data_IF_156846898563
#
_entry.id   IF_156846898563
#
_cell.length_a   1.000
_cell.length_b   1.000
_cell.length_c   1.000
_cell.angle_alpha   90.00
_cell.angle_beta   90.00
_cell.angle_gamma   90.00
#
_symmetry.space_group_name_H-M   'P 1'
#
loop_
_entity.id
_entity.type
_entity.pdbx_description
1 polymer ?
#
# COMPACT_ATOMS: atom_id res chain seq x y z
N UNK A 1 -14.66 -8.40 -1.67
CA UNK A 1 -15.29 -7.01 -2.14
C UNK A 1 -16.16 -6.64 -0.86
N UNK A 2 -17.12 -7.42 -0.36
CA UNK A 2 -17.17 -7.51 1.13
C UNK A 2 -16.77 -6.61 1.94
N UNK A 3 -15.81 -7.53 2.16
CA UNK A 3 -14.80 -6.68 3.04
C UNK A 3 -14.05 -5.44 3.69
N UNK A 4 -13.75 -4.54 2.52
CA UNK A 4 -13.42 -3.68 2.24
C UNK A 4 -13.98 -2.61 2.19
N UNK A 5 -15.57 -2.80 2.51
CA UNK A 5 -16.44 -2.21 2.80
C UNK A 5 -16.78 -1.60 4.39
N UNK A 6 -16.62 -2.25 5.17
CA UNK A 6 -16.88 -2.73 6.50
C UNK A 6 -15.53 -1.54 7.36
N UNK A 7 -14.40 -1.13 6.52
CA UNK A 7 -13.63 -0.36 7.55
C UNK A 7 -13.83 0.75 6.84
N UNK A 8 -14.56 1.75 6.13
CA UNK A 8 -14.57 3.14 5.48
C UNK A 8 -15.24 3.60 6.53
N UNK A 9 -14.87 4.70 6.99
CA UNK A 9 -15.46 5.41 7.82
C UNK A 9 -16.77 5.85 7.55
N UNK A 10 -18.06 5.56 8.38
CA UNK A 10 -19.29 6.03 7.72
C UNK A 10 -19.72 7.25 6.75
N UNK A 11 -18.47 7.73 7.31
CA UNK A 11 -18.85 9.32 7.01
C UNK A 11 -18.32 9.28 5.08
N UNK A 12 -17.38 8.55 4.92
CA UNK A 12 -16.25 8.74 3.56
C UNK A 12 -17.53 7.34 2.65
N UNK A 13 -18.16 6.51 3.22
CA UNK A 13 -19.09 6.28 2.53
C UNK A 13 -20.68 6.85 2.21
N UNK A 14 -21.06 7.58 3.08
CA UNK A 14 -21.97 8.73 3.17
C UNK A 14 -21.68 10.00 1.91
N UNK A 15 -20.10 10.48 1.96
CA UNK A 15 -19.70 10.94 0.78
C UNK A 15 -19.33 10.44 -0.57
N UNK A 16 -19.20 9.14 -0.81
CA UNK A 16 -19.27 8.60 -1.64
C UNK A 16 -20.83 8.26 -2.62
N UNK A 17 -21.87 8.01 -1.72
CA UNK A 17 -22.99 7.94 -2.18
C UNK A 17 -23.35 9.21 -2.39
N UNK A 18 -23.33 10.04 -1.46
CA UNK A 18 -23.41 11.68 -1.87
C UNK A 18 -23.58 12.04 -3.42
N UNK A 19 -21.91 11.79 -3.84
CA UNK A 19 -20.72 12.00 -5.21
C UNK A 19 -21.78 11.42 -6.27
N UNK A 20 -22.35 9.93 -5.71
CA UNK A 20 -22.83 9.17 -7.08
C UNK A 20 -24.21 9.21 -7.32
N UNK A 21 -25.02 9.85 -6.10
CA UNK A 21 -26.12 10.72 -5.98
C UNK A 21 -26.16 11.61 -7.06
N UNK A 22 -25.44 13.16 -6.49
CA UNK A 22 -25.23 14.16 -7.53
C UNK A 22 -25.32 14.12 -8.79
N UNK A 23 -24.40 12.89 -9.05
CA UNK A 23 -23.29 12.45 -10.66
C UNK A 23 -24.98 12.09 -11.21
N UNK A 24 -25.81 11.27 -10.38
CA UNK A 24 -26.68 10.16 -11.36
C UNK A 24 -27.92 11.45 -11.59
N UNK A 25 -28.11 12.23 -10.42
CA UNK A 25 -29.35 13.13 -10.31
C UNK A 25 -29.04 14.15 -11.50
N UNK A 26 -27.79 14.78 -12.17
CA UNK A 26 -27.10 15.81 -12.60
C UNK A 26 -27.39 14.41 -14.30
N UNK A 27 -26.77 13.45 -14.17
CA UNK A 27 -27.27 12.42 -15.44
C UNK A 27 -28.92 12.15 -16.15
N UNK A 28 -29.39 12.17 -14.76
CA UNK A 28 -31.11 11.91 -15.17
C UNK A 28 -31.30 13.64 -15.53
N UNK A 29 -30.71 14.90 -15.35
CA UNK A 29 -31.64 15.87 -15.49
C UNK A 29 -31.00 16.10 -17.08
N UNK A 30 -29.83 15.34 -17.39
CA UNK A 30 -29.07 16.03 -18.94
C UNK A 30 -29.67 14.77 -19.83
N UNK A 31 -30.36 13.71 -19.45
CA UNK A 31 -30.32 13.37 -19.59
C UNK A 31 -32.60 13.29 -20.20
N UNK A 32 -33.00 13.90 -19.71
CA UNK A 32 -34.39 14.54 -19.73
C UNK A 32 -34.08 15.44 -20.69
N UNK A 33 -33.32 16.79 -20.44
CA UNK A 33 -33.07 17.54 -21.37
C UNK A 33 -32.31 16.79 -22.80
N UNK A 34 -31.90 16.06 -22.88
CA UNK A 34 -31.43 15.20 -24.33
C UNK A 34 -32.60 14.67 -24.81
N UNK A 35 -33.43 14.19 -24.31
CA UNK A 35 -34.78 13.51 -24.50
C UNK A 35 -35.69 14.31 -25.24
N UNK A 36 -35.75 15.70 -24.47
CA UNK A 36 -36.71 17.16 -24.58
C UNK A 36 -36.31 17.33 -26.25
N UNK A 37 -34.95 17.27 -26.58
CA UNK A 37 -34.43 17.66 -27.59
C UNK A 37 -34.63 16.89 -28.68
N UNK A 38 -34.52 15.60 -28.61
CA UNK A 38 -34.60 15.08 -29.53
C UNK A 38 -36.29 14.51 -30.19
N UNK A 39 -37.03 14.84 -28.94
CA UNK A 39 -38.92 14.81 -29.25
C UNK A 39 -38.65 16.02 -30.29
N UNK A 40 -38.24 17.29 -29.58
CA UNK A 40 -38.28 18.41 -30.47
C UNK A 40 -37.50 18.93 -32.01
N UNK A 41 -36.56 17.85 -32.06
CA UNK A 41 -35.63 17.50 -33.45
C UNK A 41 -36.22 17.11 -34.55
N UNK A 42 -37.29 15.86 -34.30
CA UNK A 42 -38.18 14.98 -35.07
C UNK A 42 -39.30 16.44 -35.36
N UNK A 43 -39.73 17.16 -34.85
CA UNK A 43 -40.36 17.75 -35.36
C UNK A 43 -40.27 19.49 -36.18
N UNK A 44 -38.81 19.75 -36.29
CA UNK A 44 -38.40 21.05 -36.91
C UNK A 44 -37.84 20.90 -38.00
N UNK A 45 -37.76 21.09 -38.96
CA UNK A 45 -36.53 21.10 -39.82
C UNK A 45 -35.94 22.25 -39.74
N UNK A 46 -34.49 22.10 -40.05
CA UNK A 46 -33.49 23.38 -40.57
C UNK A 46 -33.34 24.04 -39.07
N UNK A 47 -32.67 24.44 -38.33
CA UNK A 47 -31.35 25.46 -38.55
C UNK A 47 -30.23 24.80 -37.23
N UNK A 48 -29.36 25.03 -38.17
CA UNK A 48 -27.84 24.28 -37.24
C UNK A 48 -27.37 25.09 -36.23
N UNK A 49 -28.06 25.25 -35.12
CA UNK A 49 -27.00 25.37 -33.72
C UNK A 49 -27.87 24.55 -32.32
N UNK A 50 -27.30 23.74 -32.71
CA UNK A 50 -27.72 22.94 -31.14
C UNK A 50 -26.58 21.75 -30.73
N UNK A 51 -25.86 21.74 -30.97
CA UNK A 51 -24.78 20.80 -30.72
C UNK A 51 -24.20 20.75 -29.24
N UNK A 52 -24.25 21.74 -28.14
CA UNK A 52 -23.16 22.10 -27.63
C UNK A 52 -23.61 21.82 -25.81
N UNK A 53 -24.95 21.33 -25.81
CA UNK A 53 -25.73 20.42 -24.94
C UNK A 53 -25.40 18.29 -24.78
N UNK A 54 -25.25 18.26 -25.95
CA UNK A 54 -24.63 16.53 -26.16
C UNK A 54 -23.48 16.60 -25.86
N UNK A 55 -22.27 17.33 -26.10
CA UNK A 55 -20.97 17.67 -26.27
C UNK A 55 -20.27 17.69 -24.41
N UNK A 56 -21.41 18.49 -23.85
CA UNK A 56 -21.29 18.77 -22.61
C UNK A 56 -21.54 17.80 -21.92
N UNK A 57 -22.43 16.68 -21.91
CA UNK A 57 -23.07 15.53 -21.31
C UNK A 57 -21.61 14.22 -21.83
N UNK A 58 -20.82 14.83 -22.66
CA UNK A 58 -20.08 13.56 -23.20
C UNK A 58 -18.74 14.08 -22.31
N UNK A 59 -18.35 14.90 -21.82
CA UNK A 59 -17.82 15.54 -21.43
C UNK A 59 -17.59 15.24 -19.87
N UNK A 60 -18.59 15.09 -19.68
CA UNK A 60 -18.41 14.76 -18.03
C UNK A 60 -18.76 13.99 -17.68
N UNK A 61 -19.34 12.93 -18.44
CA UNK A 61 -19.62 11.48 -18.74
C UNK A 61 -18.07 10.89 -18.73
N UNK A 62 -17.40 10.98 -19.54
CA UNK A 62 -16.22 11.08 -19.61
C UNK A 62 -15.18 11.39 -18.44
N UNK A 63 -14.96 12.61 -17.63
CA UNK A 63 -14.59 12.76 -16.53
C UNK A 63 -15.51 12.12 -15.49
N UNK A 64 -16.25 11.54 -15.24
CA UNK A 64 -16.90 10.92 -14.11
C UNK A 64 -16.39 9.72 -14.62
N UNK A 65 -16.32 9.02 -15.45
CA UNK A 65 -15.62 7.66 -15.68
C UNK A 65 -14.47 7.82 -14.95
N UNK A 66 -13.17 9.14 -15.95
CA UNK A 66 -12.30 8.98 -15.45
C UNK A 66 -11.95 8.90 -13.80
N UNK A 67 -12.91 10.11 -13.09
CA UNK A 67 -12.74 10.08 -11.68
C UNK A 67 -13.14 8.73 -10.69
N UNK A 68 -13.95 7.71 -11.31
CA UNK A 68 -14.02 6.62 -11.09
C UNK A 68 -12.93 5.41 -10.86
N UNK A 69 -12.46 5.97 -12.15
CA UNK A 69 -11.23 4.96 -12.39
C UNK A 69 -9.94 5.52 -11.77
N UNK A 70 -9.89 6.29 -11.36
CA UNK A 70 -8.91 6.90 -10.34
C UNK A 70 -9.25 6.30 -8.63
N UNK A 71 -10.23 7.28 -8.17
CA UNK A 71 -10.53 6.42 -6.91
C UNK A 71 -10.50 4.91 -6.75
N UNK A 72 -10.49 3.74 -8.16
CA UNK A 72 -10.51 2.58 -7.68
C UNK A 72 -9.52 2.53 -7.90
N UNK A 73 -8.21 3.24 -8.62
CA UNK A 73 -7.09 2.75 -8.88
C UNK A 73 -6.36 3.33 -7.27
N UNK A 74 -6.80 4.30 -6.58
CA UNK A 74 -6.44 4.71 -5.26
C UNK A 74 -6.91 3.51 -3.67
N UNK A 75 -7.64 2.81 -4.12
CA UNK A 75 -8.11 2.12 -3.18
C UNK A 75 -7.06 0.22 -2.81
N UNK A 76 -6.64 0.87 -4.30
CA UNK A 76 -5.41 -0.75 -3.92
C UNK A 76 -3.96 -0.18 -3.38
N UNK A 77 -3.82 1.20 -2.73
CA UNK A 77 -2.92 1.73 -2.04
C UNK A 77 -3.47 2.08 -0.42
N UNK A 78 -2.58 1.30 0.03
CA UNK A 78 -2.75 1.80 1.74
C UNK A 78 -2.27 3.45 1.79
N UNK A 79 -2.39 4.00 2.56
CA UNK A 79 -1.43 5.42 2.61
C UNK A 79 -0.55 5.14 3.68
N UNK A 80 0.37 5.64 3.70
CA UNK A 80 1.32 5.41 4.75
C UNK A 80 2.31 6.48 5.11
N UNK A 81 2.31 6.59 6.20
CA UNK A 81 3.46 7.67 7.25
C UNK A 81 4.92 7.42 7.11
N UNK A 82 5.64 7.79 7.19
CA UNK A 82 7.34 7.42 7.32
C UNK A 82 7.36 6.53 8.79
N UNK A 83 7.92 5.54 8.36
CA UNK A 83 8.50 4.42 9.08
C UNK A 83 7.33 3.93 9.84
N UNK A 84 6.52 3.41 8.90
CA UNK A 84 4.98 2.47 9.66
C UNK A 84 5.64 0.86 9.69
N UNK A 85 5.16 -0.23 10.43
CA UNK A 85 5.37 -1.48 10.31
C UNK A 85 4.26 -1.51 9.39
N UNK A 86 4.13 -2.24 8.26
CA UNK A 86 3.68 -2.86 6.92
C UNK A 86 3.32 -4.27 7.25
N UNK A 87 3.92 -4.90 7.61
CA UNK A 87 3.71 -6.50 7.65
C UNK A 87 5.04 -7.20 8.86
N UNK A 88 4.24 -8.19 9.81
CA UNK A 88 4.58 -9.11 10.41
C UNK A 88 4.68 -10.23 9.49
N UNK A 89 6.02 -10.88 9.51
CA UNK A 89 6.24 -12.52 9.22
C UNK A 89 7.29 -13.26 10.19
N UNK A 90 5.95 -14.76 10.12
CA UNK A 90 6.88 -15.61 10.59
C UNK A 90 7.03 -16.50 9.90
N UNK A 91 8.73 -17.06 9.86
CA UNK A 91 8.79 -18.61 9.47
C UNK A 91 8.47 -19.88 10.16
N UNK A 92 7.88 -20.44 9.43
CA UNK A 92 7.82 -22.02 9.76
C UNK A 92 8.49 -23.49 9.22
N UNK A 93 8.88 -24.03 10.14
CA UNK A 93 9.41 -25.48 8.76
C UNK A 93 8.64 -25.51 8.19
N UNK A 94 9.28 -25.74 6.66
CA UNK A 94 7.52 -26.62 5.90
C UNK A 94 7.43 -28.16 6.24
N UNK A 95 6.29 -28.54 6.65
CA UNK A 95 5.57 -29.60 6.69
C UNK A 95 6.10 -30.71 5.68
N UNK A 96 5.40 -30.18 4.55
CA UNK A 96 5.17 -30.59 2.80
C UNK A 96 6.86 -30.86 2.23
N UNK A 97 6.96 -31.18 0.96
CA UNK A 97 8.39 -31.64 0.46
C UNK A 97 7.95 -30.45 -0.85
N UNK A 98 7.06 -29.39 -0.60
CA UNK A 98 6.47 -28.61 -1.90
C UNK A 98 7.70 -27.09 -1.85
N UNK A 99 8.39 -27.22 -0.47
CA UNK A 99 9.28 -25.68 -0.19
C UNK A 99 10.04 -26.25 0.56
N UNK A 100 10.84 -25.20 0.76
CA UNK A 100 12.41 -25.23 2.14
C UNK A 100 11.55 -24.33 3.39
N UNK A 101 11.17 -23.54 3.26
CA UNK A 101 10.18 -22.86 4.24
C UNK A 101 8.77 -22.54 4.08
N UNK A 102 7.95 -22.39 5.30
CA UNK A 102 6.53 -21.80 4.98
C UNK A 102 6.68 -20.31 5.62
N UNK A 103 6.16 -19.02 4.81
CA UNK A 103 5.97 -17.63 5.94
C UNK A 103 4.86 -17.41 5.88
N UNK A 104 4.81 -17.02 7.07
CA UNK A 104 3.16 -16.65 7.31
C UNK A 104 3.16 -15.11 7.85
N UNK A 105 2.60 -14.41 6.68
CA UNK A 105 3.05 -13.06 6.42
C UNK A 105 1.56 -12.63 6.93
N UNK A 106 1.56 -11.95 8.12
CA UNK A 106 0.50 -10.65 8.85
C UNK A 106 0.31 -9.72 7.92
N UNK A 107 -0.49 -8.91 7.26
CA UNK A 107 -0.25 -7.42 6.55
C UNK A 107 -0.84 -6.81 7.88
N UNK A 108 -0.34 -5.39 8.31
CA UNK A 108 -0.50 -4.53 9.41
C UNK A 108 -1.13 -3.18 8.67
N UNK A 109 -2.17 -2.76 8.92
CA UNK A 109 -2.88 -1.64 8.58
C UNK A 109 -3.09 -0.55 9.98
N UNK A 110 -2.42 0.67 10.27
CA UNK A 110 -2.81 1.42 11.45
C UNK A 110 -2.36 0.78 12.63
N UNK A 111 -1.49 -0.57 12.60
CA UNK A 111 -0.91 -1.32 13.77
C UNK A 111 -1.62 -2.40 14.20
N UNK A 112 -2.98 -2.72 13.18
CA UNK A 112 -3.49 -3.86 14.04
C UNK A 112 -3.28 -4.64 12.41
N UNK A 113 -3.31 -6.27 12.67
CA UNK A 113 -3.75 -7.26 11.61
C UNK A 113 -4.27 -7.37 10.83
N UNK A 114 -4.57 -7.09 9.98
CA UNK A 114 -6.38 -7.08 8.85
C UNK A 114 -6.12 -7.74 8.11
N UNK A 115 -4.91 -9.20 7.75
CA UNK A 115 -4.65 -10.20 6.89
C UNK A 115 -3.82 -10.81 6.74
N UNK A 116 -3.91 -12.07 6.69
CA UNK A 116 -2.87 -13.03 7.39
C UNK A 116 -3.09 -14.20 5.59
N UNK A 117 -1.86 -14.37 4.85
CA UNK A 117 -1.34 -15.62 4.01
C UNK A 117 -0.35 -16.25 4.49
N UNK A 118 -0.26 -17.41 3.83
CA UNK A 118 0.09 -18.60 4.21
C UNK A 118 1.31 -18.56 2.64
N UNK A 119 2.48 -18.63 2.77
CA UNK A 119 3.49 -18.97 1.76
C UNK A 119 4.24 -20.08 1.67
N UNK A 120 4.15 -20.97 0.40
CA UNK A 120 5.67 -21.97 0.65
C UNK A 120 6.64 -21.55 -0.34
N UNK A 121 7.49 -21.46 0.14
CA UNK A 121 9.00 -20.94 -0.50
C UNK A 121 9.86 -21.27 -0.60
N UNK A 122 10.18 -21.73 -1.82
CA UNK A 122 11.71 -22.05 -2.19
C UNK A 122 12.61 -21.20 -2.46
N UNK A 123 13.54 -21.00 -1.29
CA UNK A 123 14.79 -20.54 -1.39
C UNK A 123 15.51 -20.88 -0.17
N UNK A 124 16.58 -19.85 0.06
CA UNK A 124 17.51 -20.03 1.20
C UNK A 124 17.00 -18.51 2.08
N UNK A 125 16.60 -17.85 1.27
CA UNK A 125 16.04 -16.23 2.08
C UNK A 125 14.64 -15.76 1.11
N UNK A 126 14.17 -14.96 1.59
CA UNK A 126 12.54 -14.13 1.16
C UNK A 126 13.18 -12.58 1.54
N UNK A 127 12.35 -12.18 0.34
CA UNK A 127 12.51 -10.94 0.74
C UNK A 127 10.67 -10.42 -0.60
N UNK A 128 10.58 -9.14 0.21
CA UNK A 128 9.23 -8.63 0.26
C UNK A 128 9.50 -7.66 -1.00
N UNK A 129 8.85 -7.34 -2.09
CA UNK A 129 8.84 -6.16 -3.12
C UNK A 129 7.43 -5.27 -2.86
N UNK A 130 7.12 -4.76 -3.31
CA UNK A 130 6.40 -3.23 -3.22
C UNK A 130 6.68 -2.26 -4.11
N UNK A 131 5.27 -0.77 -3.96
CA UNK A 131 5.53 -0.18 -4.84
C UNK A 131 4.81 1.08 -3.69
N UNK A 132 5.54 2.21 -4.28
CA UNK A 132 5.51 3.54 -3.58
C UNK A 132 5.06 4.48 -4.30
N UNK A 133 3.81 4.71 -4.00
CA UNK A 133 3.24 5.65 -5.25
C UNK A 133 3.47 7.33 -4.49
N UNK A 134 3.97 8.08 -5.20
CA UNK A 134 4.51 9.61 -4.90
C UNK A 134 3.47 10.43 -6.24
N UNK A 135 3.05 11.01 -5.27
CA UNK A 135 2.15 12.23 -5.85
C UNK A 135 3.16 13.24 -6.81
N UNK A 136 2.30 14.13 -7.36
CA UNK A 136 2.88 14.97 -8.02
C UNK A 136 2.90 16.22 -7.09
N UNK A 137 3.99 17.13 -6.96
CA UNK A 137 4.33 17.98 -5.89
C UNK A 137 2.96 19.08 -5.71
N UNK A 138 1.99 18.96 -6.63
CA UNK A 138 0.52 20.10 -6.19
C UNK A 138 -0.38 19.18 -5.68
N UNK A 139 -0.32 17.69 -5.73
CA UNK A 139 -1.27 17.38 -5.30
C UNK A 139 -0.81 16.61 -3.75
N UNK A 140 0.36 16.65 -3.56
CA UNK A 140 0.60 16.45 -2.29
C UNK A 140 0.33 17.72 -1.36
N UNK A 141 1.05 18.77 -2.24
CA UNK A 141 0.49 20.38 -1.42
C UNK A 141 -0.88 20.46 -1.21
N UNK A 142 -1.85 19.94 -1.91
CA UNK A 142 -3.12 19.37 -1.42
C UNK A 142 -3.62 18.27 -0.45
N UNK A 143 -2.30 17.63 0.36
CA UNK A 143 -2.39 17.07 1.55
C UNK A 143 -2.78 15.35 1.19
N UNK A 144 -2.51 15.11 -0.31
CA UNK A 144 -2.75 13.61 -0.75
C UNK A 144 -1.09 13.07 -0.03
N UNK A 145 -1.46 12.04 0.67
CA UNK A 145 -0.27 11.27 1.50
C UNK A 145 0.32 10.30 0.20
N UNK A 146 1.37 9.98 0.70
CA UNK A 146 2.63 8.80 0.16
C UNK A 146 1.30 7.63 0.25
N UNK A 147 1.31 6.76 -1.10
CA UNK A 147 0.47 5.44 -0.87
C UNK A 147 1.60 4.13 -1.02
N UNK A 148 1.01 3.20 -0.71
CA UNK A 148 2.28 2.14 -0.64
C UNK A 148 1.40 0.39 -1.46
N UNK A 149 1.62 -0.39 -2.01
CA UNK A 149 1.46 -1.61 -2.20
C UNK A 149 2.30 -2.50 -2.27
N UNK A 150 2.13 -3.65 -1.18
CA UNK A 150 2.66 -4.74 -1.28
C UNK A 150 2.53 -5.53 -2.75
N UNK A 151 3.77 -5.92 -3.71
CA UNK A 151 3.27 -6.58 -4.77
C UNK A 151 3.85 -8.20 -5.13
N UNK A 152 5.06 -8.63 -4.53
CA UNK A 152 5.29 -10.05 -4.34
C UNK A 152 6.14 -10.37 -3.34
N UNK A 153 5.94 -11.35 -2.92
CA UNK A 153 6.98 -12.38 -2.04
C UNK A 153 7.49 -13.33 -2.37
N UNK A 154 8.85 -13.10 -2.62
CA UNK A 154 9.93 -13.89 -3.37
C UNK A 154 10.76 -14.62 -3.03
N UNK A 155 11.13 -15.85 -2.67
CA UNK A 155 12.19 -17.04 -2.54
C UNK A 155 13.62 -16.40 -3.36
N UNK A 156 14.78 -16.64 -2.52
CA UNK A 156 16.08 -16.66 -3.27
C UNK A 156 17.16 -17.50 -2.59
N UNK A 157 17.59 -17.90 -3.81
CA UNK A 157 19.29 -18.85 -3.28
C UNK A 157 19.98 -18.23 -3.59
N UNK A 158 20.87 -18.52 -2.53
CA UNK A 158 22.49 -17.54 -2.16
C UNK A 158 23.43 -18.75 -2.79
N UNK A 159 23.71 -19.73 -3.14
CA UNK A 159 24.32 -20.61 -3.51
C UNK A 159 24.10 -20.72 -5.60
N UNK A 160 24.98 -20.74 -6.26
CA UNK A 160 24.94 -21.47 -7.33
C UNK A 160 23.91 -22.49 -7.91
N UNK A 161 22.87 -22.41 -7.90
CA UNK A 161 21.71 -23.17 -7.72
C UNK A 161 21.89 -23.88 -9.23
N UNK A 162 21.71 -25.65 -9.10
CA UNK A 162 21.62 -26.18 -10.27
C UNK A 162 20.95 -25.63 -11.82
N UNK A 163 21.38 -25.31 -12.43
CA UNK A 163 20.70 -24.68 -14.04
C UNK A 163 19.42 -25.19 -14.25
N UNK A 164 18.62 -24.39 -13.41
CA UNK A 164 16.97 -24.35 -14.10
C UNK A 164 16.14 -24.34 -13.03
N UNK A 165 16.90 -24.10 -11.44
CA UNK A 165 16.07 -24.18 -10.20
C UNK A 165 15.83 -22.74 -10.10
N UNK A 166 14.61 -22.39 -10.16
CA UNK A 166 13.70 -20.72 -10.39
C UNK A 166 13.27 -20.88 -8.81
N UNK A 167 13.45 -19.83 -8.13
CA UNK A 167 12.65 -19.35 -6.96
C UNK A 167 11.59 -19.55 -6.65
N UNK A 168 10.34 -19.46 -6.31
CA UNK A 168 8.99 -18.94 -6.02
C UNK A 168 8.59 -18.11 -5.92
N UNK A 169 7.78 -17.13 -6.87
CA UNK A 169 7.28 -15.91 -6.48
C UNK A 169 5.68 -15.92 -6.66
N UNK A 170 5.29 -15.52 -5.02
CA UNK A 170 3.83 -14.77 -5.18
C UNK A 170 3.41 -14.12 -5.22
N UNK A 171 2.73 -13.40 -6.17
CA UNK A 171 1.56 -12.71 -6.47
C UNK A 171 1.10 -11.95 -4.91
N UNK A 172 0.91 -11.31 -4.36
CA UNK A 172 0.26 -10.78 -3.36
C UNK A 172 -0.96 -10.51 -3.50
N UNK A 173 -0.90 -9.56 -4.77
CA UNK A 173 -2.52 -8.70 -5.57
C UNK A 173 -3.06 -9.55 -6.44
N UNK A 174 -4.36 -9.77 -6.07
CA UNK A 174 -4.80 -10.66 -7.12
C UNK A 174 -5.44 -9.66 -8.06
N UNK A 175 -5.54 -8.34 -8.19
CA UNK A 175 -6.12 -7.90 -9.31
C UNK A 175 -4.46 -7.20 -10.38
N UNK A 176 -3.65 -7.66 -10.07
CA UNK A 176 -2.13 -7.33 -10.57
C UNK A 176 -2.36 -7.56 -12.45
N UNK A 177 -3.00 -8.85 -12.52
CA UNK A 177 -3.28 -9.22 -13.88
C UNK A 177 -4.50 -8.77 -14.81
N UNK A 178 -4.98 -7.54 -14.39
CA UNK A 178 -6.17 -6.88 -14.62
C UNK A 178 -5.25 -5.93 -16.26
N UNK A 179 -5.79 -6.10 -17.14
CA UNK A 179 -6.14 -5.29 -18.25
C UNK A 179 -6.22 -3.57 -18.06
N UNK A 180 -6.77 -3.04 -17.26
CA UNK A 180 -7.41 -2.10 -16.95
C UNK A 180 -6.01 -1.52 -15.87
N UNK A 181 -5.51 -1.87 -15.02
CA UNK A 181 -4.57 -1.72 -14.72
C UNK A 181 -3.40 -1.20 -14.95
N UNK A 182 -3.02 -2.32 -15.93
CA UNK A 182 -1.84 -1.34 -16.30
C UNK A 182 -2.26 -0.22 -17.21
N UNK A 183 -3.35 -0.08 -18.25
CA UNK A 183 -3.43 0.95 -18.90
C UNK A 183 -3.84 2.77 -17.70
N UNK A 184 -4.18 2.10 -16.86
CA UNK A 184 -4.45 3.59 -15.78
C UNK A 184 -3.46 3.21 -15.59
N UNK A 185 -2.42 2.90 -14.61
CA UNK A 185 -0.79 3.30 -14.21
C UNK A 185 -0.32 3.58 -15.39
N UNK A 186 -0.44 3.21 -16.38
CA UNK A 186 0.40 4.10 -17.80
C UNK A 186 0.06 5.60 -17.83
N UNK A 187 -1.77 5.56 -17.86
CA UNK A 187 -2.29 7.00 -18.28
C UNK A 187 -1.77 8.04 -16.45
N UNK A 188 -1.87 7.32 -15.97
CA UNK A 188 -1.70 8.11 -15.13
C UNK A 188 0.29 8.85 -15.15
N UNK A 189 0.98 7.63 -15.05
CA UNK A 189 2.59 8.22 -15.49
C UNK A 189 2.76 8.98 -16.53
N UNK A 190 1.96 8.76 -17.85
CA UNK A 190 2.22 9.82 -19.00
C UNK A 190 1.34 11.12 -18.89
N UNK A 191 0.53 11.35 -18.03
CA UNK A 191 0.01 12.57 -17.62
C UNK A 191 1.09 13.33 -16.51
N UNK A 192 1.63 12.76 -16.08
CA UNK A 192 2.67 13.38 -14.89
C UNK A 192 2.17 13.41 -13.72
N UNK A 193 1.19 12.66 -13.20
CA UNK A 193 0.04 12.79 -12.45
C UNK A 193 0.87 12.27 -10.84
N UNK A 194 1.14 10.78 -11.13
CA UNK A 194 1.98 10.04 -10.70
C UNK A 194 3.15 9.69 -11.00
N UNK A 195 4.19 8.97 -9.81
CA UNK A 195 5.43 8.83 -9.81
C UNK A 195 5.48 7.32 -8.98
N UNK A 196 5.21 6.20 -9.93
CA UNK A 196 5.61 4.77 -9.07
C UNK A 196 7.13 3.78 -9.15
N UNK A 197 7.59 4.22 -7.83
CA UNK A 197 8.51 3.61 -7.30
C UNK A 197 8.47 2.23 -7.08
N UNK A 198 8.97 1.15 -7.81
CA UNK A 198 9.06 0.34 -7.18
C UNK A 198 10.44 -0.12 -6.39
N UNK A 199 9.95 -1.05 -5.27
CA UNK A 199 10.55 -1.17 -3.79
C UNK A 199 11.13 -2.80 -3.34
N UNK A 200 12.09 -2.80 -2.57
CA UNK A 200 12.45 -4.82 -2.23
C UNK A 200 13.16 -4.44 -1.19
N UNK A 201 12.80 -5.13 -0.41
CA UNK A 201 13.34 -5.06 1.23
C UNK A 201 14.66 -5.97 0.65
N UNK A 202 15.82 -6.28 1.49
CA UNK A 202 16.85 -7.07 1.33
C UNK A 202 16.43 -8.09 1.66
N UNK A 203 17.10 -9.55 1.16
CA UNK A 203 16.93 -10.74 1.39
C UNK A 203 17.09 -11.21 2.88
N UNK A 204 15.90 -12.19 3.26
CA UNK A 204 16.48 -12.55 5.22
C UNK A 204 16.42 -13.74 4.48
N UNK A 205 17.28 -14.39 5.47
CA UNK A 205 17.43 -16.15 5.74
C UNK A 205 15.78 -16.14 6.83
N UNK A 206 15.27 -17.09 6.44
CA UNK A 206 14.17 -17.63 7.44
C UNK A 206 15.14 -17.90 8.78
N UNK A 207 13.74 -17.23 9.84
CA UNK A 207 14.15 -17.24 11.70
C UNK A 207 12.70 -17.77 12.11
N UNK A 208 13.30 -19.17 12.66
CA UNK A 208 12.32 -19.80 12.69
C UNK A 208 11.49 -19.65 14.90
N UNK A 209 12.57 -18.91 15.13
CA UNK A 209 12.21 -18.30 16.29
C UNK A 209 11.69 -16.98 16.60
N UNK A 210 12.21 -16.09 15.60
CA UNK A 210 11.85 -14.93 15.79
C UNK A 210 10.90 -14.24 15.12
N UNK A 211 9.99 -13.62 15.49
CA UNK A 211 9.06 -12.90 13.58
C UNK A 211 9.79 -11.41 13.41
N UNK A 212 10.07 -11.31 11.88
CA UNK A 212 10.27 -10.24 11.08
C UNK A 212 9.13 -9.25 10.80
N UNK A 213 9.75 -8.02 11.33
CA UNK A 213 8.39 -6.67 11.13
C UNK A 213 9.59 -6.22 9.72
N UNK A 214 8.29 -5.81 8.73
CA UNK A 214 8.46 -4.96 7.64
C UNK A 214 8.05 -3.75 7.63
N UNK A 215 9.17 -2.52 7.48
CA UNK A 215 8.77 -1.07 7.70
C UNK A 215 9.17 -1.17 6.02
N UNK A 216 8.06 0.08 6.21
CA UNK A 216 8.17 1.24 5.40
C UNK A 216 8.61 2.48 5.31
N UNK A 217 9.54 3.03 4.36
CA UNK A 217 10.42 4.34 4.27
C UNK A 217 10.39 4.76 3.12
N UNK A 218 10.54 6.39 3.18
CA UNK A 218 10.71 7.01 1.69
C UNK A 218 11.66 6.34 1.13
N UNK A 219 12.71 5.60 1.44
CA UNK A 219 13.89 5.09 0.70
C UNK A 219 14.02 3.72 -0.03
N UNK A 220 12.55 2.54 0.88
CA UNK A 220 11.73 1.75 0.17
C UNK A 220 11.53 0.50 1.55
N UNK A 221 11.74 -0.53 1.66
CA UNK A 221 11.43 -1.73 2.66
C UNK A 221 12.17 -1.92 3.38
N UNK A 222 12.51 -2.05 4.70
CA UNK A 222 13.22 -2.33 5.67
C UNK A 222 12.88 -3.38 6.56
N UNK A 223 13.45 -4.86 6.70
CA UNK A 223 13.51 -5.72 7.78
C UNK A 223 14.27 -5.10 9.29
N UNK A 224 12.95 -5.90 10.14
CA UNK A 224 13.78 -5.41 11.27
C UNK A 224 13.29 -6.87 11.81
N UNK A 225 14.49 -7.71 12.53
CA UNK A 225 14.26 -8.78 13.61
C UNK A 225 13.74 -8.63 14.48
N UNK A 226 12.07 -8.85 15.11
CA UNK A 226 12.18 -8.81 16.94
C UNK A 226 12.28 -9.60 17.75
N UNK A 227 13.40 -9.41 18.10
CA UNK A 227 13.82 -10.68 19.39
C UNK A 227 13.04 -10.54 20.81
N UNK A 228 12.05 -11.35 20.66
CA UNK A 228 11.27 -12.01 21.66
C UNK A 228 10.38 -11.41 21.45
N UNK A 229 9.38 -12.08 22.80
CA UNK A 229 7.69 -11.96 23.07
C UNK A 229 7.64 -10.60 24.17
N UNK A 230 6.56 -9.66 23.92
CA UNK A 230 6.18 -8.74 24.86
C UNK A 230 6.54 -6.97 24.73
N UNK A 231 6.42 -6.61 23.17
CA UNK A 231 6.44 -5.08 23.01
C UNK A 231 5.02 -4.36 22.70
N UNK A 232 3.69 -5.20 23.88
CA UNK A 232 2.59 -5.14 23.49
C UNK A 232 2.08 -4.96 24.63
N UNK A 233 2.41 -4.34 25.84
CA UNK A 233 1.27 -3.25 26.71
C UNK A 233 1.89 -2.54 27.46
N UNK A 234 2.25 -1.62 27.10
CA UNK A 234 2.80 -0.51 28.09
C UNK A 234 2.13 1.05 27.58
N UNK A 235 0.99 1.41 27.28
CA UNK A 235 -0.04 2.33 27.57
C UNK A 235 -0.75 2.37 28.70
N UNK A 236 -0.75 2.81 29.65
CA UNK A 236 -1.52 4.04 30.96
C UNK A 236 -0.73 3.61 31.95
N UNK A 237 -0.20 4.58 32.68
CA UNK A 237 -1.04 5.72 33.23
C UNK A 237 -0.32 6.49 33.79
N UNK A 238 -1.09 7.92 33.57
CA UNK A 238 -1.11 8.98 33.96
C UNK A 238 -1.43 9.18 35.67
N UNK A 239 -0.02 9.72 35.84
CA UNK A 239 -0.05 9.65 37.43
C UNK A 239 0.32 11.18 37.53
N UNK A 240 -0.26 12.19 37.68
CA UNK A 240 0.01 13.39 38.02
C UNK A 240 0.40 13.63 39.27
N UNK A 241 1.98 14.27 39.93
CA UNK A 241 2.10 14.48 40.76
C UNK A 241 2.87 15.58 40.61
N UNK A 242 2.63 16.96 41.12
CA UNK A 242 3.48 18.19 41.27
C UNK A 242 4.34 18.26 42.64
N UNK A 243 5.33 18.25 42.90
CA UNK A 243 6.18 19.44 43.39
C UNK A 243 7.60 18.82 43.80
N UNK A 244 8.50 19.76 43.69
CA UNK A 244 9.76 20.15 44.87
C UNK A 244 10.98 20.39 43.90
N UNK A 245 10.85 21.67 43.55
CA UNK A 245 12.33 22.28 44.21
C UNK A 245 13.61 21.62 44.38
N UNK A 246 14.67 22.35 43.93
CA UNK A 246 16.18 22.64 44.50
C UNK A 246 16.87 20.99 44.59
N UNK A 247 17.90 21.19 43.52
CA UNK A 247 19.28 20.80 43.72
C UNK A 247 20.25 21.03 42.83
N UNK A 248 21.34 21.88 43.32
CA UNK A 248 22.49 21.91 41.83
C UNK A 248 23.50 21.01 42.38
N UNK A 249 24.01 20.75 40.89
CA UNK A 249 25.60 20.24 40.80
C UNK A 249 26.00 18.85 40.46
N UNK A 250 27.02 19.74 39.58
CA UNK A 250 27.90 18.36 38.92
C UNK A 250 27.83 17.45 37.54
N UNK A 251 29.34 18.00 37.24
CA UNK A 251 29.58 17.00 36.12
C UNK A 251 28.90 16.11 35.28
N UNK A 252 29.62 16.58 34.06
CA UNK A 252 30.10 15.87 32.90
C UNK A 252 31.08 14.44 33.37
N UNK A 253 30.30 13.07 32.64
CA UNK A 253 31.16 12.28 31.98
C UNK A 253 30.58 11.59 30.83
N UNK A 254 31.61 12.19 30.26
CA UNK A 254 31.64 11.41 28.21
C UNK A 254 32.19 9.89 28.62
N UNK A 255 31.19 9.03 28.08
CA UNK A 255 31.34 7.74 28.07
C UNK A 255 31.34 7.20 26.38
N UNK A 256 32.57 6.86 25.89
CA UNK A 256 32.81 6.21 24.39
C UNK A 256 32.06 5.23 23.91
N UNK A 257 31.69 4.96 22.66
CA UNK A 257 30.72 4.13 22.08
C UNK A 257 31.55 2.72 22.59
N UNK A 258 30.84 1.60 22.80
CA UNK A 258 31.45 0.28 22.75
C UNK A 258 31.22 -0.38 21.15
N UNK A 259 32.40 -0.39 20.58
CA UNK A 259 32.59 -1.30 19.13
C UNK A 259 32.15 -2.94 19.49
N UNK A 260 31.06 -2.72 18.18
CA UNK A 260 30.94 -4.60 18.38
C UNK A 260 32.12 -5.61 17.48
N UNK A 261 32.77 -6.32 17.71
CA UNK A 261 34.11 -6.75 17.10
C UNK A 261 33.08 -7.69 15.90
N UNK A 262 34.32 -7.41 14.68
CA UNK A 262 34.06 -8.34 13.70
C UNK A 262 33.83 -9.46 13.60
N UNK A 263 32.95 -10.28 12.61
CA UNK A 263 32.96 -11.54 12.97
C UNK A 263 33.19 -12.02 11.93
N UNK A 264 34.50 -11.85 11.55
CA UNK A 264 35.46 -12.71 10.56
C UNK A 264 36.58 -13.61 11.22
N UNK A 265 36.63 -14.40 11.86
CA UNK A 265 37.85 -15.34 12.26
C UNK A 265 37.36 -16.94 13.19
N UNK A 266 36.12 -17.60 12.36
CA UNK A 266 35.93 -18.58 12.71
C UNK A 266 35.42 -19.37 11.98
N UNK A 267 36.54 -19.76 10.77
CA UNK A 267 36.56 -20.77 10.01
C UNK A 267 38.03 -21.15 9.97
N UNK A 268 38.81 -21.71 10.65
CA UNK A 268 39.98 -22.42 10.11
C UNK A 268 39.83 -23.52 11.59
N UNK A 269 39.50 -24.50 11.83
CA UNK A 269 39.64 -25.65 11.86
C UNK A 269 38.95 -26.96 11.88
#
# INVERSE_FOLDING_TARGET
>A
MQETLGHMNTWTIYLLLLVITIFTAYFCLAMVGFLNKLKHSMTRKKDGKSSMGCLTLLILLTAGLFLFIVFRFLVLYTPFSTDEPIAKITAQQAEDHLGDFKLVVAFMEKGEPTHSGNYVIKGQRWLIKGEILHWHRWLSAFGLKKMYRTTHILGQYVTKTPAGARANSYTLIKDDQNALWHTLSSGCKALGLVRVKSVSSEPVAPNYRETASVWISDSGLKVRLNNGPGAGDEMKNGGNKKNGAHETGSAVKKTKPNGYPDREEAIQR
#
